data_IF_594406680162
#
_entry.id   IF_594406680162
#
_cell.length_a   1.000
_cell.length_b   1.000
_cell.length_c   1.000
_cell.angle_alpha   90.00
_cell.angle_beta   90.00
_cell.angle_gamma   90.00
#
_symmetry.space_group_name_H-M   'P 1'
#
loop_
_entity.id
_entity.type
_entity.pdbx_description
1 polymer ?
#
# COMPACT_ATOMS: atom_id res chain seq x y z
N UNK A 1 9.72 28.72 16.60
CA UNK A 1 8.87 27.95 16.60
C UNK A 1 7.32 28.77 15.53
N UNK A 2 7.55 27.72 14.55
CA UNK A 2 6.49 28.62 13.68
C UNK A 2 5.65 27.34 13.16
N UNK A 3 4.72 26.91 13.35
CA UNK A 3 3.58 25.84 13.07
C UNK A 3 3.38 26.33 11.66
N UNK A 4 4.14 25.71 10.52
CA UNK A 4 3.55 25.54 9.14
C UNK A 4 2.83 24.96 9.23
N UNK A 5 1.57 24.87 8.70
CA UNK A 5 0.24 24.22 8.65
C UNK A 5 0.32 22.70 8.66
N UNK A 6 -0.21 21.32 8.90
CA UNK A 6 -0.26 20.18 8.91
C UNK A 6 -1.80 20.24 8.61
N UNK A 7 -2.03 20.59 7.13
CA UNK A 7 -3.70 19.70 6.83
C UNK A 7 -2.06 19.89 5.25
N UNK A 8 -2.67 18.41 4.39
CA UNK A 8 -2.68 18.47 3.19
C UNK A 8 -1.56 17.23 2.84
N UNK A 9 -1.05 16.15 3.25
CA UNK A 9 -0.74 14.51 2.74
C UNK A 9 -1.57 13.61 3.08
N UNK A 10 -2.77 13.71 3.08
CA UNK A 10 -3.91 12.60 3.14
C UNK A 10 -4.46 12.86 1.35
N UNK A 11 -3.39 11.88 0.53
CA UNK A 11 -3.73 11.83 -0.96
C UNK A 11 -5.44 10.61 -0.62
N UNK A 12 -6.48 11.45 -0.57
CA UNK A 12 -7.94 10.73 -0.85
C UNK A 12 -8.11 10.74 -2.31
N UNK A 13 -6.88 10.14 -3.32
CA UNK A 13 -7.37 10.49 -4.94
C UNK A 13 -7.83 8.77 -4.93
N UNK A 14 -9.29 8.58 -5.24
CA UNK A 14 -10.13 7.53 -6.36
C UNK A 14 -10.33 6.38 -5.53
N UNK A 15 -11.25 5.83 -6.46
CA UNK A 15 -11.97 4.58 -5.54
C UNK A 15 -10.95 3.35 -5.34
N UNK A 16 -11.34 3.17 -3.81
CA UNK A 16 -10.56 2.09 -3.53
C UNK A 16 -11.38 0.53 -3.91
N UNK A 17 -10.36 0.19 -5.14
CA UNK A 17 -10.56 -0.90 -6.15
C UNK A 17 -10.87 -2.04 -4.64
N UNK A 18 -12.08 -2.26 -4.10
CA UNK A 18 -12.36 -3.98 -3.50
C UNK A 18 -12.07 -4.91 -4.38
N UNK A 19 -11.01 -5.72 -4.20
CA UNK A 19 -10.54 -6.94 -4.48
C UNK A 19 -11.10 -8.11 -3.21
N UNK A 20 -12.38 -8.24 -3.90
CA UNK A 20 -13.25 -9.70 -3.67
C UNK A 20 -12.75 -11.16 -4.27
N UNK A 21 -11.84 -11.61 -3.05
CA UNK A 21 -10.93 -13.13 -3.24
C UNK A 21 -11.78 -14.22 -3.10
N UNK A 22 -12.10 -15.25 -4.18
CA UNK A 22 -13.40 -15.92 -3.71
C UNK A 22 -13.52 -17.22 -2.73
N UNK A 23 -12.11 -17.41 -2.40
CA UNK A 23 -11.84 -18.24 -1.26
C UNK A 23 -11.14 -17.32 -0.02
N UNK A 24 -11.65 -16.75 0.70
CA UNK A 24 -11.71 -15.78 1.50
C UNK A 24 -10.07 -15.51 2.27
N UNK A 25 -9.54 -16.20 1.54
CA UNK A 25 -7.96 -16.52 2.02
C UNK A 25 -7.06 -15.53 0.71
N UNK A 26 -6.15 -14.50 1.13
CA UNK A 26 -5.05 -13.53 0.04
C UNK A 26 -3.61 -14.11 0.60
N UNK A 27 -3.73 -15.09 -1.39
CA UNK A 27 -2.00 -15.58 -0.94
C UNK A 27 -0.99 -14.14 -1.32
N UNK A 28 0.11 -14.02 -0.85
CA UNK A 28 0.83 -13.17 -1.05
C UNK A 28 1.14 -13.05 -2.21
N UNK A 29 0.91 -13.71 -3.24
CA UNK A 29 1.01 -14.04 -5.25
C UNK A 29 0.03 -12.93 -5.61
N UNK A 30 -1.15 -13.26 -4.94
CA UNK A 30 -2.23 -13.08 -5.35
C UNK A 30 -2.12 -11.30 -4.48
N UNK A 31 -1.70 -10.93 -3.32
CA UNK A 31 -1.30 -9.89 -3.16
C UNK A 31 -0.33 -8.87 -3.96
N UNK A 32 0.38 -9.31 -4.42
CA UNK A 32 1.45 -8.47 -5.64
C UNK A 32 0.64 -8.59 -6.50
N UNK A 33 -0.06 -9.64 -7.50
CA UNK A 33 -0.88 -9.16 -8.95
C UNK A 33 -1.85 -8.45 -8.75
N UNK A 34 -2.74 -8.65 -7.65
CA UNK A 34 -4.15 -7.93 -7.50
C UNK A 34 -3.39 -6.53 -7.16
N UNK A 35 -3.39 -6.34 -5.61
CA UNK A 35 -2.96 -4.79 -5.15
C UNK A 35 -1.94 -4.33 -5.53
N UNK A 36 -0.57 -5.09 -5.29
CA UNK A 36 0.55 -4.34 -5.01
C UNK A 36 0.90 -3.90 -6.56
N UNK A 37 0.82 -4.22 -7.54
CA UNK A 37 1.05 -3.50 -9.22
C UNK A 37 0.45 -2.96 -9.69
N UNK A 38 -0.89 -2.99 -9.48
CA UNK A 38 -1.72 -2.25 -10.08
C UNK A 38 -2.04 -1.00 -9.28
N UNK A 39 -1.84 -0.85 -7.57
CA UNK A 39 -1.46 0.51 -7.24
C UNK A 39 -0.34 1.01 -7.47
N UNK A 40 0.59 0.60 -7.37
CA UNK A 40 2.18 1.40 -7.87
C UNK A 40 2.06 1.67 -9.20
N UNK A 41 1.71 0.72 -10.33
CA UNK A 41 1.10 1.53 -11.69
C UNK A 41 0.61 2.79 -11.78
N UNK A 42 -0.77 2.86 -10.91
CA UNK A 42 -1.39 3.69 -10.67
C UNK A 42 -1.22 5.24 -10.38
N UNK A 43 -0.61 5.06 -8.85
CA UNK A 43 -0.12 5.97 -8.66
C UNK A 43 1.04 6.62 -8.67
N UNK A 44 2.09 5.82 -9.08
CA UNK A 44 3.52 6.34 -8.79
C UNK A 44 3.63 7.20 -10.23
N UNK A 45 2.77 7.22 -11.56
CA UNK A 45 2.61 7.56 -12.29
C UNK A 45 1.78 9.38 -12.05
N UNK A 46 1.16 9.22 -11.07
CA UNK A 46 0.57 10.44 -11.01
C UNK A 46 1.43 10.94 -9.56
N UNK A 47 2.23 10.32 -8.64
CA UNK A 47 2.50 10.85 -7.33
C UNK A 47 3.66 10.63 -7.52
N UNK A 48 4.48 10.31 -8.41
CA UNK A 48 5.84 10.27 -8.22
C UNK A 48 6.55 9.21 -7.03
N UNK A 49 7.74 9.96 -6.68
CA UNK A 49 8.87 9.55 -5.53
C UNK A 49 8.00 9.18 -4.17
N UNK A 50 6.71 10.47 -4.05
CA UNK A 50 6.29 10.81 -3.13
C UNK A 50 5.43 9.51 -2.75
N UNK A 51 4.92 8.39 -3.48
CA UNK A 51 4.08 7.43 -3.49
C UNK A 51 3.99 6.57 -2.00
N UNK A 52 3.57 6.38 -0.89
CA UNK A 52 3.89 5.64 -0.03
C UNK A 52 2.97 4.45 0.03
N UNK A 53 2.98 3.28 -0.01
CA UNK A 53 2.22 2.15 0.43
C UNK A 53 1.99 2.01 1.88
N UNK A 54 0.61 2.14 2.93
CA UNK A 54 0.15 1.53 3.81
C UNK A 54 -1.01 0.90 3.94
N UNK A 55 -0.42 -0.43 4.56
CA UNK A 55 -1.73 -1.43 5.00
C UNK A 55 -1.25 -2.08 6.18
N UNK A 56 -2.61 -2.91 7.04
CA UNK A 56 -2.03 -3.55 8.01
C UNK A 56 -1.19 -5.22 7.95
N UNK A 57 -1.00 -5.44 9.00
CA UNK A 57 0.02 -6.68 9.29
C UNK A 57 -0.39 -7.62 8.62
N UNK A 58 -0.90 -8.09 7.93
CA UNK A 58 -1.51 -9.56 7.62
C UNK A 58 -0.49 -10.25 7.26
N UNK A 59 -0.36 -11.48 7.09
CA UNK A 59 0.48 -12.08 6.58
C UNK A 59 1.12 -12.18 5.64
N UNK A 60 -0.02 -11.87 4.73
CA UNK A 60 0.37 -11.97 3.55
C UNK A 60 0.91 -10.93 2.83
N UNK A 61 0.74 -9.87 3.68
CA UNK A 61 1.50 -8.17 3.37
C UNK A 61 2.92 -8.42 3.47
N UNK A 62 3.69 -9.44 4.52
CA UNK A 62 4.67 -9.50 5.22
C UNK A 62 5.53 -10.61 5.02
N UNK A 63 5.41 -11.10 3.60
CA UNK A 63 6.18 -12.10 2.73
C UNK A 63 7.07 -11.23 2.22
N UNK A 64 8.07 -12.18 2.02
CA UNK A 64 9.44 -11.87 1.70
C UNK A 64 9.31 -11.22 0.01
N UNK A 65 8.34 -12.61 -0.83
CA UNK A 65 8.09 -12.04 -2.33
C UNK A 65 7.42 -10.80 -2.41
N UNK A 66 6.72 -9.86 -1.22
CA UNK A 66 6.29 -8.53 -1.04
C UNK A 66 7.25 -7.48 -0.96
N UNK A 67 8.00 -8.14 0.11
CA UNK A 67 9.55 -7.20 0.92
C UNK A 67 10.26 -6.62 -0.92
N UNK A 68 10.22 -8.09 -1.31
CA UNK A 68 11.54 -7.72 -2.87
C UNK A 68 10.41 -7.67 -3.66
N UNK A 69 9.38 -7.24 -3.88
CA UNK A 69 8.71 -6.54 -4.88
C UNK A 69 8.52 -5.04 -4.38
N UNK A 70 8.12 -4.47 -3.90
CA UNK A 70 8.03 -3.43 -2.78
C UNK A 70 9.57 -2.64 -3.38
N UNK A 71 10.41 -2.64 -2.31
CA UNK A 71 12.26 -2.88 -2.83
C UNK A 71 12.26 -2.67 -4.97
N UNK A 72 12.06 -3.56 -5.23
CA UNK A 72 12.06 -3.34 -6.57
C UNK A 72 11.60 -2.24 -7.08
N UNK A 73 10.78 -2.05 -6.77
CA UNK A 73 10.10 -0.83 -7.45
C UNK A 73 10.39 0.31 -6.59
N UNK A 74 11.43 0.41 -5.48
CA UNK A 74 11.55 1.58 -5.16
C UNK A 74 10.20 2.46 -4.27
N UNK A 75 9.03 1.78 -4.19
CA UNK A 75 7.93 1.98 -2.97
C UNK A 75 8.50 1.90 -1.82
N UNK A 76 8.33 3.18 -1.20
CA UNK A 76 8.18 3.50 0.35
C UNK A 76 6.83 2.52 1.15
N UNK A 77 6.76 1.93 2.12
CA UNK A 77 5.99 1.28 2.77
C UNK A 77 5.94 1.44 3.82
N UNK A 78 4.72 1.84 4.89
CA UNK A 78 4.70 2.25 5.81
C UNK A 78 4.06 0.94 6.48
N UNK A 79 3.87 0.52 7.61
CA UNK A 79 2.98 -0.38 8.39
C UNK A 79 2.25 0.22 9.37
N UNK A 80 1.44 -0.36 9.59
CA UNK A 80 0.42 -0.24 10.52
C UNK A 80 0.26 -0.97 11.82
N UNK A 81 0.08 -0.36 12.94
CA UNK A 81 0.37 -1.36 13.91
C UNK A 81 -0.52 -2.05 14.09
N UNK A 82 -0.02 -3.67 14.38
CA UNK A 82 -1.24 -4.80 14.58
C UNK A 82 -1.84 -4.25 15.58
N UNK A 83 -3.85 -4.33 15.27
CA UNK A 83 -5.22 -4.39 15.73
C UNK A 83 -5.07 -2.79 15.71
N UNK A 84 -4.79 -2.05 15.06
CA UNK A 84 -5.04 -0.41 14.19
C UNK A 84 -6.22 -1.07 13.46
N UNK A 85 -7.32 -0.68 13.85
CA UNK A 85 -9.06 -0.87 13.20
C UNK A 85 -8.94 0.88 12.84
N UNK A 86 -9.27 0.71 11.51
CA UNK A 86 -9.99 2.10 11.02
C UNK A 86 -11.32 2.34 11.32
#
# INVERSE_FOLDING_TARGET
MQYHGLADDIMIIGRTRLHVVANGTMTDQQYIDEVLLPHDRLFRGAVGDKFVFMDDNATCHRTLAVQDCLDSKGSQHLVLPARSQI
#
